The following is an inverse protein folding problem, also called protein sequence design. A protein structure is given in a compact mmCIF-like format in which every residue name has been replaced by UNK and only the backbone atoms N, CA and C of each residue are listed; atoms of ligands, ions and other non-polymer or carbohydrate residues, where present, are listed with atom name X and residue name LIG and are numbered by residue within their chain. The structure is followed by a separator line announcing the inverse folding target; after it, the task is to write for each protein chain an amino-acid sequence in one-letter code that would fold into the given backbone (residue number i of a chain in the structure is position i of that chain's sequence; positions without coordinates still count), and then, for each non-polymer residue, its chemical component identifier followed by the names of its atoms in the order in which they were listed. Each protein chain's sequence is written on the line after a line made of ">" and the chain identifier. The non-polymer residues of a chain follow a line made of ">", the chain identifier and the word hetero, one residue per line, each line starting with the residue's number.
data_IF_663098673135
#
_entry.id   IF_663098673135
#
_cell.length_a   1.000
_cell.length_b   1.000
_cell.length_c   1.000
_cell.angle_alpha   90.00
_cell.angle_beta   90.00
_cell.angle_gamma   90.00
#
_symmetry.space_group_name_H-M   'P 1'
#
loop_
_entity.id
_entity.type
_entity.pdbx_description
1 polymer ?
#
# COMPACT_ATOMS: atom_id res chain seq x y z
N UNK A 1 4.41 4.73 -0.94
CA UNK A 1 5.32 6.02 0.04
C UNK A 1 4.71 5.51 1.97
N UNK A 2 5.80 5.88 2.86
CA UNK A 2 4.83 5.41 4.31
C UNK A 2 5.41 6.32 5.06
N UNK A 3 4.41 6.55 5.70
CA UNK A 3 4.88 8.26 6.99
C UNK A 3 5.36 9.14 6.04
N UNK A 4 4.48 9.52 4.84
CA UNK A 4 4.71 10.86 4.77
C UNK A 4 6.02 10.64 3.32
N UNK A 5 6.57 9.21 3.77
CA UNK A 5 7.80 9.64 2.34
C UNK A 5 7.91 8.54 1.96
N UNK A 6 8.41 8.66 0.31
CA UNK A 6 8.46 7.80 -0.90
C UNK A 6 9.72 6.73 -0.63
N UNK A 7 9.35 5.65 0.02
CA UNK A 7 10.05 4.53 -0.19
C UNK A 7 10.83 3.66 -0.99
N UNK A 8 9.82 3.88 -2.21
CA UNK A 8 10.09 2.63 -3.59
C UNK A 8 9.67 3.00 -4.48
N UNK A 9 9.90 2.40 -5.77
CA UNK A 9 8.95 2.60 -7.20
C UNK A 9 9.18 0.98 -7.35
N UNK A 10 7.75 0.82 -7.77
CA UNK A 10 7.90 -1.04 -8.21
C UNK A 10 6.65 -0.67 -10.19
N UNK A 11 6.95 -2.00 -10.29
CA UNK A 11 6.51 -2.04 -11.79
C UNK A 11 5.18 -1.99 -11.52
N UNK A 12 5.01 -3.01 -10.80
CA UNK A 12 3.90 -3.80 -10.35
C UNK A 12 3.34 -3.84 -8.54
N UNK A 13 2.22 -4.31 -8.05
CA UNK A 13 1.86 -4.82 -6.41
C UNK A 13 2.12 -5.97 -6.42
N UNK A 14 2.93 -6.53 -5.98
CA UNK A 14 3.09 -7.89 -5.52
C UNK A 14 2.84 -8.27 -3.72
N UNK A 15 3.34 -9.23 -3.41
CA UNK A 15 3.05 -9.98 -2.32
C UNK A 15 2.83 -8.76 -1.31
N UNK A 16 1.53 -8.05 -0.70
CA UNK A 16 1.48 -7.45 0.63
C UNK A 16 1.99 -7.67 1.27
N UNK A 17 2.73 -8.82 2.07
CA UNK A 17 3.39 -9.25 3.16
C UNK A 17 4.95 -9.09 2.91
N UNK A 18 5.22 -8.23 1.90
CA UNK A 18 6.70 -7.48 1.99
C UNK A 18 6.78 -6.12 1.88
N UNK A 19 5.70 -5.60 2.52
CA UNK A 19 5.55 -3.92 2.46
C UNK A 19 4.19 -3.73 4.21
N UNK A 20 4.75 -2.33 4.36
CA UNK A 20 4.47 -1.86 5.97
C UNK A 20 3.12 -2.00 5.87
N UNK A 21 2.16 -2.49 6.70
CA UNK A 21 1.03 -1.80 6.82
C UNK A 21 0.20 -0.70 7.45
N UNK A 22 -0.01 -0.27 6.32
CA UNK A 22 -0.70 1.42 6.32
C UNK A 22 0.45 2.11 4.94
N UNK A 23 1.23 1.55 3.88
CA UNK A 23 2.24 2.14 3.14
C UNK A 23 0.61 2.07 2.29
N UNK A 24 1.46 3.30 1.51
CA UNK A 24 0.17 3.76 0.10
C UNK A 24 1.29 3.32 -1.12
N UNK A 25 0.57 2.54 -1.71
CA UNK A 25 0.49 2.74 -3.45
C UNK A 25 -0.14 3.52 -4.42
N UNK A 26 0.58 3.88 -5.55
CA UNK A 26 -1.14 4.38 -6.46
C UNK A 26 -0.25 4.10 -8.14
N UNK A 27 -1.06 3.59 -8.85
CA UNK A 27 -1.07 3.00 -9.73
C UNK A 27 -1.10 3.69 -11.04
N UNK A 28 -0.82 3.64 -12.20
CA UNK A 28 -0.93 4.39 -13.88
C UNK A 28 -2.34 5.15 -13.75
N UNK A 29 -2.94 4.42 -13.28
CA UNK A 29 -4.52 5.23 -13.00
C UNK A 29 -5.15 6.02 -12.13
N UNK A 30 -4.18 6.42 -11.46
CA UNK A 30 -4.12 7.02 -9.98
C UNK A 30 -4.85 6.58 -9.36
N UNK A 31 -5.12 5.09 -9.22
CA UNK A 31 -5.97 4.20 -7.71
C UNK A 31 -4.87 4.37 -6.93
N UNK A 32 -5.51 4.90 -6.08
CA UNK A 32 -4.33 4.79 -3.98
C UNK A 32 -5.19 3.08 -3.92
N UNK A 33 -3.77 2.70 -3.49
CA UNK A 33 -4.09 1.40 -2.52
C UNK A 33 -3.19 1.34 -1.41
N UNK A 34 -3.76 1.06 -0.36
CA UNK A 34 -3.13 0.83 1.21
C UNK A 34 -3.21 -0.96 1.66
N UNK A 35 -1.57 -0.85 2.09
CA UNK A 35 -1.34 -2.11 2.72
C UNK A 35 -2.18 -2.01 3.98
N UNK A 36 -2.95 -2.84 4.14
CA UNK A 36 -3.70 -3.10 5.22
C UNK A 36 -3.86 -4.40 6.21
N UNK A 37 -3.84 -5.29 7.12
CA UNK A 37 -3.84 -5.99 8.14
C UNK A 37 -2.43 -6.27 8.67
N UNK A 38 -1.86 -6.98 9.32
CA UNK A 38 -0.78 -7.39 9.62
C UNK A 38 -0.16 -7.08 10.27
N UNK A 39 1.45 -7.11 10.80
CA UNK A 39 2.23 -6.10 11.55
C UNK A 39 3.47 -6.21 10.99
N UNK A 40 4.53 -5.10 11.85
CA UNK A 40 6.01 -4.59 11.37
C UNK A 40 6.75 -5.79 11.25
N UNK A 41 6.61 -6.71 11.55
CA UNK A 41 7.57 -8.11 10.97
C UNK A 41 7.05 -9.10 10.15
N UNK A 42 5.73 -9.31 9.66
CA UNK A 42 5.05 -10.09 8.83
C UNK A 42 5.10 -9.36 7.81
N UNK A 43 4.84 -8.06 7.85
CA UNK A 43 4.26 -6.59 7.02
C UNK A 43 2.78 -7.15 6.79
N UNK A 44 2.10 -6.50 5.55
CA UNK A 44 0.59 -6.21 5.66
C UNK A 44 0.35 -7.51 4.53
N UNK A 45 -1.08 -8.01 4.93
CA UNK A 45 -1.99 -8.96 4.44
C UNK A 45 -2.30 -9.00 2.82
N UNK A 46 -2.89 -7.53 3.05
CA UNK A 46 -3.97 -7.42 1.85
C UNK A 46 -3.45 -6.03 1.02
N UNK A 47 -3.86 -5.97 -0.28
CA UNK A 47 -3.93 -4.39 -0.60
C UNK A 47 -5.17 -3.94 -1.35
N UNK A 48 -6.00 -2.79 -0.37
CA UNK A 48 -7.33 -2.56 -0.40
C UNK A 48 -7.12 -1.28 -0.83
N UNK A 49 -7.94 -1.21 -1.69
CA UNK A 49 -8.38 0.05 -3.09
C UNK A 49 -9.24 1.04 -2.13
N UNK A 50 -8.15 2.20 -2.27
CA UNK A 50 -8.90 3.18 -1.23
C UNK A 50 -10.25 4.09 -2.35
N UNK A 51 -11.19 4.47 -2.05
CA UNK A 51 -12.01 4.98 -2.71
C UNK A 51 -12.06 6.24 -2.20
N UNK A 52 -11.60 7.37 -2.71
CA UNK A 52 -11.54 9.03 -2.11
C UNK A 52 -12.73 9.49 -1.78
N UNK A 53 -13.79 9.30 -2.64
CA UNK A 53 -15.33 9.75 -2.74
C UNK A 53 -15.91 8.89 -1.08
N UNK A 54 -15.21 7.66 -0.66
CA UNK A 54 -16.18 7.32 0.80
C UNK A 54 -15.55 8.35 2.12
N UNK A 55 -15.63 9.23 1.79
CA UNK A 55 -15.40 10.62 3.37
C UNK A 55 -17.00 10.45 3.55
#
# INVERSE_FOLDING_TARGET
>A
MWNGEVYGWKDELRDPASERPGAYAVDKAGVVFKAEGGDDYNGAKAWVAVDPDAQ
#
